data_IF_500298660783
#
_entry.id   IF_500298660783
#
_cell.length_a   1.000
_cell.length_b   1.000
_cell.length_c   1.000
_cell.angle_alpha   90.00
_cell.angle_beta   90.00
_cell.angle_gamma   90.00
#
_symmetry.space_group_name_H-M   'P 1'
#
loop_
_entity.id
_entity.type
_entity.pdbx_description
1 polymer ?
#
# COMPACT_ATOMS: atom_id res chain seq x y z
N UNK A 1 58.44 -89.56 34.44
CA UNK A 1 58.77 -88.74 33.32
C UNK A 1 57.52 -88.92 32.35
N UNK A 2 56.04 -88.88 32.31
CA UNK A 2 55.48 -87.18 31.79
C UNK A 2 56.10 -87.17 30.80
N UNK A 3 54.94 -87.95 29.84
CA UNK A 3 52.97 -87.72 29.53
C UNK A 3 53.55 -86.50 28.30
N UNK A 4 53.34 -86.35 27.16
CA UNK A 4 52.24 -85.66 26.16
C UNK A 4 50.75 -86.50 26.49
N UNK A 5 49.72 -85.52 25.78
CA UNK A 5 48.67 -85.44 24.95
C UNK A 5 47.54 -84.76 25.32
N UNK A 6 47.11 -83.44 24.02
CA UNK A 6 45.83 -83.30 23.53
C UNK A 6 45.26 -83.36 25.05
N UNK A 7 44.30 -81.78 24.97
CA UNK A 7 43.09 -82.40 23.66
C UNK A 7 42.45 -80.60 24.18
N UNK A 8 41.82 -79.76 23.03
CA UNK A 8 41.35 -79.03 22.66
C UNK A 8 39.78 -79.02 23.34
N UNK A 9 39.49 -77.61 23.15
CA UNK A 9 37.94 -77.30 24.01
C UNK A 9 37.88 -75.72 24.16
N UNK A 10 37.98 -75.23 23.07
CA UNK A 10 36.52 -74.50 22.38
C UNK A 10 35.69 -74.03 23.68
N UNK A 11 35.46 -72.68 23.81
CA UNK A 11 34.48 -71.93 24.09
C UNK A 11 34.22 -70.30 23.40
N UNK A 12 32.99 -70.22 23.25
CA UNK A 12 32.48 -68.85 21.81
C UNK A 12 32.41 -68.28 22.55
N UNK A 13 33.31 -66.49 22.10
CA UNK A 13 32.53 -65.66 21.81
C UNK A 13 32.70 -64.91 20.54
N UNK A 14 32.65 -65.25 19.75
CA UNK A 14 32.72 -64.24 18.41
C UNK A 14 31.38 -63.80 17.55
N UNK A 15 30.28 -63.44 18.22
CA UNK A 15 28.81 -63.69 18.07
C UNK A 15 28.12 -62.20 18.20
N UNK A 16 28.38 -61.18 19.46
CA UNK A 16 28.14 -60.26 20.28
C UNK A 16 28.73 -59.42 19.41
N UNK A 17 29.45 -58.85 18.69
CA UNK A 17 29.89 -57.85 18.31
C UNK A 17 28.64 -57.28 16.62
N UNK A 18 28.53 -57.96 16.09
CA UNK A 18 27.74 -57.64 14.64
C UNK A 18 26.04 -57.48 14.68
N UNK A 19 25.25 -58.00 16.26
CA UNK A 19 24.07 -57.47 16.27
C UNK A 19 23.79 -56.13 17.22
N UNK A 20 24.77 -55.32 17.38
CA UNK A 20 24.95 -53.72 18.18
C UNK A 20 25.04 -53.29 17.32
N UNK A 21 25.75 -53.31 16.34
CA UNK A 21 26.28 -51.92 14.74
C UNK A 21 24.36 -52.32 14.25
N UNK A 22 24.73 -53.24 13.93
CA UNK A 22 23.32 -53.23 12.45
C UNK A 22 22.00 -52.51 13.16
N UNK A 23 21.82 -52.34 14.78
CA UNK A 23 20.67 -52.14 15.67
C UNK A 23 20.82 -50.15 15.17
N UNK A 24 22.08 -50.21 15.63
CA UNK A 24 22.63 -49.03 15.72
C UNK A 24 22.29 -47.62 14.43
N UNK A 25 22.67 -48.80 13.15
CA UNK A 25 22.29 -47.88 12.16
C UNK A 25 21.30 -48.12 11.57
N UNK A 26 20.37 -48.75 12.08
CA UNK A 26 18.95 -48.86 11.54
C UNK A 26 18.09 -47.71 12.59
N UNK A 27 18.76 -47.37 13.61
CA UNK A 27 17.68 -46.42 13.90
C UNK A 27 18.41 -44.91 13.61
N UNK A 28 19.54 -45.42 12.89
CA UNK A 28 19.76 -43.97 11.96
C UNK A 28 19.56 -43.52 11.04
N UNK A 29 18.80 -44.55 10.36
CA UNK A 29 18.47 -44.65 8.96
C UNK A 29 16.88 -44.33 8.96
N UNK A 30 15.88 -44.88 10.43
CA UNK A 30 15.10 -44.08 10.81
C UNK A 30 14.56 -43.07 11.19
N UNK A 31 15.77 -42.01 12.02
CA UNK A 31 15.82 -40.96 12.22
C UNK A 31 16.25 -40.51 10.61
N UNK A 32 17.13 -40.90 10.22
CA UNK A 32 16.76 -39.60 8.94
C UNK A 32 16.06 -39.60 7.94
N UNK A 33 14.95 -40.94 7.72
CA UNK A 33 13.82 -40.76 7.22
C UNK A 33 12.62 -39.97 7.73
N UNK A 34 12.69 -39.71 9.23
CA UNK A 34 12.05 -38.97 9.67
C UNK A 34 12.02 -37.67 9.97
N UNK A 35 13.49 -37.54 9.64
CA UNK A 35 13.65 -36.05 9.47
C UNK A 35 13.46 -35.72 7.89
N UNK A 36 13.30 -36.26 7.19
CA UNK A 36 13.20 -36.21 5.60
C UNK A 36 11.95 -36.56 5.06
N UNK A 37 10.53 -36.92 6.52
CA UNK A 37 9.70 -36.64 5.90
C UNK A 37 9.13 -35.47 6.89
N UNK A 38 9.35 -34.80 7.98
CA UNK A 38 9.56 -33.62 8.47
C UNK A 38 9.84 -32.62 7.90
N UNK A 39 10.83 -32.71 7.30
CA UNK A 39 11.22 -31.38 5.85
C UNK A 39 10.49 -31.63 5.10
N UNK A 40 9.80 -32.48 3.92
CA UNK A 40 9.01 -32.77 2.94
C UNK A 40 7.48 -32.11 3.60
N UNK A 41 7.02 -32.58 4.63
CA UNK A 41 6.03 -32.00 5.14
C UNK A 41 6.32 -30.53 5.76
N UNK A 42 7.29 -29.94 6.60
CA UNK A 42 7.62 -28.76 6.12
C UNK A 42 7.16 -27.70 4.93
N UNK A 43 8.35 -28.78 3.63
CA UNK A 43 7.84 -27.92 2.73
C UNK A 43 6.73 -27.81 1.89
N UNK A 44 6.06 -29.18 2.07
CA UNK A 44 4.41 -28.87 1.89
C UNK A 44 3.17 -28.22 2.38
N UNK A 45 4.16 -27.82 3.76
CA UNK A 45 2.56 -26.90 4.28
C UNK A 45 3.42 -25.49 3.90
N UNK A 46 4.80 -25.29 3.60
CA UNK A 46 5.00 -23.68 3.19
C UNK A 46 4.45 -23.54 1.62
N UNK A 47 4.72 -24.93 0.55
CA UNK A 47 3.81 -24.66 -0.33
C UNK A 47 2.11 -24.52 -0.58
N UNK A 48 1.60 -24.81 0.63
CA UNK A 48 -0.06 -24.98 0.74
C UNK A 48 -0.67 -23.44 0.97
N UNK A 49 0.20 -22.50 0.46
CA UNK A 49 -0.28 -21.01 0.25
C UNK A 49 -1.07 -20.76 -0.52
N UNK A 50 -2.31 -21.42 -0.60
CA UNK A 50 -3.73 -20.97 -1.32
C UNK A 50 -3.83 -20.21 -1.89
N UNK A 51 -3.62 -19.35 -2.83
CA UNK A 51 -4.28 -18.31 -3.93
C UNK A 51 -5.81 -18.22 -3.42
N UNK A 52 -5.87 -17.32 -2.14
CA UNK A 52 -7.24 -17.39 -1.42
C UNK A 52 -8.18 -16.30 -2.80
N UNK A 53 -8.72 -16.88 -3.58
CA UNK A 53 -10.02 -16.29 -4.28
C UNK A 53 -9.99 -15.12 -3.61
N UNK A 54 -10.10 -13.75 -4.75
CA UNK A 54 -10.12 -12.71 -4.11
C UNK A 54 -12.06 -12.77 -3.70
N UNK A 55 -12.13 -12.53 -2.32
CA UNK A 55 -13.55 -12.69 -1.93
C UNK A 55 -14.52 -11.38 -3.03
N UNK A 56 -15.71 -12.41 -3.12
CA UNK A 56 -15.97 -11.26 -4.31
C UNK A 56 -16.52 -9.61 -3.94
N UNK A 57 -17.07 -9.41 -2.75
CA UNK A 57 -16.98 -7.95 -2.20
C UNK A 57 -16.13 -7.34 -2.36
N UNK A 58 -14.58 -7.84 -2.71
CA UNK A 58 -13.14 -6.86 -2.57
C UNK A 58 -13.50 -6.54 -4.11
N UNK A 59 -13.35 -7.55 -4.74
CA UNK A 59 -13.62 -7.41 -6.22
C UNK A 59 -14.91 -6.16 -6.68
N UNK A 60 -15.81 -6.21 -6.34
CA UNK A 60 -17.11 -5.19 -6.52
C UNK A 60 -16.99 -4.33 -5.78
N UNK A 61 -15.98 -3.96 -4.69
CA UNK A 61 -15.61 -2.83 -3.92
C UNK A 61 -14.82 -2.20 -4.95
N UNK A 62 -14.03 -2.76 -5.52
CA UNK A 62 -12.51 -2.35 -6.65
C UNK A 62 -13.53 -1.90 -7.82
N UNK A 63 -14.33 -2.42 -8.38
CA UNK A 63 -14.90 -2.23 -9.44
C UNK A 63 -15.78 -0.54 -9.33
N UNK A 64 -16.63 -0.66 -8.09
CA UNK A 64 -17.40 0.60 -7.98
C UNK A 64 -16.58 1.34 -7.63
N UNK A 65 -15.37 1.58 -6.46
CA UNK A 65 -14.81 2.32 -6.37
C UNK A 65 -14.11 3.68 -8.06
N UNK A 66 -13.08 2.25 -8.84
CA UNK A 66 -12.55 2.54 -9.98
C UNK A 66 -13.76 3.38 -10.63
N UNK A 67 -15.11 2.79 -11.21
CA UNK A 67 -15.87 3.47 -11.72
C UNK A 67 -15.92 4.78 -11.40
N UNK A 68 -16.38 4.90 -9.85
CA UNK A 68 -16.34 6.34 -9.13
C UNK A 68 -15.61 7.09 -9.57
N UNK A 69 -14.08 6.98 -9.12
CA UNK A 69 -13.21 7.71 -9.25
C UNK A 69 -12.99 8.26 -10.86
N UNK A 70 -12.88 7.07 -11.59
CA UNK A 70 -13.30 7.71 -13.29
C UNK A 70 -14.29 9.09 -13.58
N UNK A 71 -15.06 8.65 -13.42
CA UNK A 71 -16.16 9.91 -13.50
C UNK A 71 -16.10 11.00 -12.80
N UNK A 72 -15.51 10.68 -11.55
CA UNK A 72 -14.92 12.36 -10.92
C UNK A 72 -13.98 12.99 -11.48
N UNK A 73 -13.39 12.17 -12.34
CA UNK A 73 -12.02 12.69 -13.47
C UNK A 73 -12.79 13.13 -14.36
N UNK A 74 -13.81 12.63 -15.18
CA UNK A 74 -14.41 12.99 -16.27
C UNK A 74 -14.74 14.23 -15.90
N UNK A 75 -15.80 14.68 -14.82
CA UNK A 75 -16.14 15.63 -14.29
C UNK A 75 -15.40 16.80 -13.71
N UNK A 76 -14.44 16.90 -13.76
CA UNK A 76 -13.41 17.77 -13.43
C UNK A 76 -12.60 17.57 -14.68
N UNK A 77 -12.31 17.70 -15.68
CA UNK A 77 -11.79 17.92 -16.81
C UNK A 77 -12.82 18.51 -17.46
N UNK A 78 -14.40 17.83 -18.21
CA UNK A 78 -15.14 18.70 -18.99
C UNK A 78 -16.15 19.43 -18.15
N UNK A 79 -16.11 19.88 -16.91
CA UNK A 79 -16.96 20.51 -16.02
C UNK A 79 -16.33 21.69 -15.54
N UNK A 80 -14.90 21.44 -15.80
CA UNK A 80 -14.20 22.76 -14.86
C UNK A 80 -12.78 23.22 -15.87
N UNK A 81 -12.00 21.64 -15.77
CA UNK A 81 -10.47 22.57 -16.52
C UNK A 81 -10.86 23.11 -17.99
N UNK A 82 -10.80 22.01 -18.81
CA UNK A 82 -11.16 21.90 -20.45
C UNK A 82 -11.98 23.30 -20.51
N UNK A 83 -13.14 23.51 -20.33
CA UNK A 83 -13.62 24.58 -20.66
C UNK A 83 -13.13 25.87 -20.32
N UNK A 84 -12.47 26.14 -18.96
CA UNK A 84 -11.25 27.05 -18.89
C UNK A 84 -9.90 26.80 -19.56
N UNK A 85 -9.72 26.50 -20.30
CA UNK A 85 -8.21 26.20 -20.86
C UNK A 85 -7.01 26.02 -19.88
N UNK A 86 -7.69 25.22 -18.97
CA UNK A 86 -6.37 24.53 -18.15
C UNK A 86 -6.12 23.54 -18.28
N UNK A 87 -4.91 23.36 -18.73
CA UNK A 87 -4.24 22.25 -19.34
C UNK A 87 -4.20 20.99 -18.15
N UNK A 88 -4.92 19.78 -18.31
CA UNK A 88 -4.12 18.31 -18.01
C UNK A 88 -2.65 18.41 -17.86
N UNK A 89 -2.50 17.48 -16.77
CA UNK A 89 -0.79 17.19 -17.38
C UNK A 89 -0.50 15.19 -18.13
N UNK A 90 0.12 15.09 -18.30
CA UNK A 90 0.85 13.78 -18.17
C UNK A 90 0.25 13.22 -20.01
N UNK A 91 -0.22 12.29 -20.35
CA UNK A 91 -1.10 11.57 -21.67
C UNK A 91 -2.22 12.94 -21.92
N UNK A 92 -3.15 13.16 -20.51
CA UNK A 92 -4.69 13.87 -20.72
C UNK A 92 -3.71 14.96 -21.35
N UNK A 93 -3.04 15.51 -20.81
CA UNK A 93 -2.18 16.93 -21.68
C UNK A 93 -2.27 17.03 -22.48
N UNK A 94 -1.29 15.99 -23.82
CA UNK A 94 -1.21 15.99 -24.58
C UNK A 94 -2.28 15.80 -25.63
N UNK A 95 -3.66 14.65 -24.97
CA UNK A 95 -4.54 14.79 -25.41
C UNK A 95 -5.29 15.89 -25.46
N UNK A 96 -5.51 16.86 -24.95
CA UNK A 96 -6.44 17.94 -24.74
C UNK A 96 -5.77 18.58 -25.94
N UNK A 97 -4.52 18.57 -25.85
CA UNK A 97 -3.55 19.49 -26.81
C UNK A 97 -4.13 19.37 -28.46
N UNK A 98 -3.87 17.66 -28.69
CA UNK A 98 -4.19 17.14 -29.44
C UNK A 98 -6.16 17.18 -30.04
N UNK A 99 -6.57 16.76 -29.00
CA UNK A 99 -8.42 17.25 -29.80
C UNK A 99 -8.50 18.81 -29.79
N UNK A 100 -7.59 20.03 -29.20
CA UNK A 100 -7.80 21.28 -29.57
C UNK A 100 -7.83 21.11 -30.77
N UNK A 101 -6.40 21.30 -31.77
CA UNK A 101 -5.53 20.96 -33.17
C UNK A 101 -6.59 20.11 -34.03
N UNK A 102 -6.77 18.86 -33.78
CA UNK A 102 -7.43 18.01 -34.70
C UNK A 102 -8.91 18.05 -34.75
N UNK A 103 -9.88 18.81 -33.58
CA UNK A 103 -11.42 18.65 -32.83
C UNK A 103 -11.30 16.98 -33.23
N UNK A 104 -10.99 16.53 -32.81
CA UNK A 104 -11.17 14.64 -32.55
C UNK A 104 -11.62 14.56 -31.10
N UNK A 105 -12.48 14.14 -30.99
CA UNK A 105 -12.92 14.15 -29.58
C UNK A 105 -11.45 13.41 -28.33
N UNK A 106 -11.75 14.38 -27.20
CA UNK A 106 -10.83 14.15 -26.32
C UNK A 106 -10.47 12.58 -25.88
N UNK A 107 -11.62 11.63 -25.61
CA UNK A 107 -11.78 10.27 -25.07
C UNK A 107 -10.93 9.45 -26.36
N UNK A 108 -11.08 9.67 -27.31
CA UNK A 108 -10.60 9.26 -28.56
C UNK A 108 -8.91 9.27 -28.12
N UNK A 109 -8.20 10.24 -27.96
CA UNK A 109 -6.83 10.49 -27.78
C UNK A 109 -6.78 9.92 -26.50
N UNK A 110 -7.41 9.74 -25.21
CA UNK A 110 -7.12 9.43 -24.02
C UNK A 110 -7.09 7.69 -24.03
N UNK A 111 -7.98 7.03 -24.86
CA UNK A 111 -7.60 5.99 -25.47
C UNK A 111 -6.46 5.07 -25.68
N UNK A 112 -5.54 5.73 -26.74
CA UNK A 112 -4.74 5.27 -27.93
C UNK A 112 -4.16 5.62 -27.05
N UNK A 113 -3.96 6.74 -26.44
CA UNK A 113 -2.30 7.17 -26.26
C UNK A 113 -1.79 6.17 -24.61
N UNK A 114 -3.23 5.95 -23.89
CA UNK A 114 -2.68 5.27 -22.71
C UNK A 114 -2.58 3.95 -22.84
N UNK A 115 -2.58 3.28 -24.21
CA UNK A 115 -2.33 1.41 -24.72
C UNK A 115 -1.15 1.66 -24.54
N UNK A 116 -0.08 2.45 -24.83
CA UNK A 116 1.38 1.59 -24.85
C UNK A 116 1.71 1.64 -23.12
N UNK A 117 1.21 2.61 -22.88
CA UNK A 117 1.60 2.50 -20.68
C UNK A 117 0.32 1.75 -20.02
N UNK A 118 -0.74 1.13 -20.33
CA UNK A 118 -1.25 -0.29 -20.40
C UNK A 118 -0.49 -1.38 -20.47
N UNK A 119 0.52 -1.77 -21.45
CA UNK A 119 1.12 -2.78 -21.97
C UNK A 119 2.24 -2.55 -21.09
N UNK A 120 3.10 -1.78 -20.90
CA UNK A 120 4.09 -1.58 -19.70
C UNK A 120 3.24 -1.66 -18.44
N UNK A 121 2.21 -1.84 -17.61
CA UNK A 121 1.64 -1.65 -16.74
C UNK A 121 1.42 -3.41 -16.47
N UNK A 122 1.25 -3.92 -16.82
CA UNK A 122 0.89 -5.50 -17.61
C UNK A 122 1.92 -6.38 -17.40
N UNK A 123 2.87 -5.77 -17.84
CA UNK A 123 4.21 -6.59 -17.93
C UNK A 123 4.83 -6.52 -16.63
N UNK A 124 4.77 -4.81 -16.11
CA UNK A 124 5.63 -4.84 -14.88
C UNK A 124 4.41 -5.15 -13.77
N UNK A 125 3.51 -4.23 -13.39
CA UNK A 125 2.67 -4.90 -11.88
C UNK A 125 1.98 -5.85 -12.08
N UNK A 126 1.13 -6.44 -13.10
CA UNK A 126 0.73 -7.09 -13.59
C UNK A 126 -0.88 -7.37 -13.89
N UNK A 127 -1.28 -8.58 -14.14
CA UNK A 127 -2.72 -8.56 -15.41
C UNK A 127 -4.15 -7.53 -14.60
N UNK A 128 -4.11 -7.80 -12.89
CA UNK A 128 -5.54 -6.83 -12.40
C UNK A 128 -5.44 -6.00 -12.17
N UNK A 129 -3.93 -4.92 -12.09
CA UNK A 129 -3.59 -3.83 -12.33
C UNK A 129 -4.23 -3.28 -14.13
N UNK A 130 -3.31 -3.82 -15.07
CA UNK A 130 -3.83 -3.66 -16.08
C UNK A 130 -5.74 -3.53 -16.29
N UNK A 131 -6.27 -4.83 -16.28
CA UNK A 131 -7.60 -4.63 -16.31
C UNK A 131 -8.75 -3.45 -15.45
N UNK A 132 -7.98 -3.42 -14.14
CA UNK A 132 -8.61 -1.76 -13.46
C UNK A 132 -8.32 -1.08 -14.39
N UNK A 133 -7.15 -0.08 -14.49
CA UNK A 133 -6.56 0.68 -15.46
C UNK A 133 -7.68 0.90 -16.65
N UNK A 134 -7.87 -0.68 -17.81
CA UNK A 134 -8.35 -0.41 -18.88
C UNK A 134 -9.63 -0.34 -18.61
N UNK A 135 -10.62 -0.48 -17.41
CA UNK A 135 -11.54 -0.26 -16.84
C UNK A 135 -11.92 1.29 -16.70
N UNK A 136 -10.91 1.73 -16.58
CA UNK A 136 -10.81 3.47 -15.60
C UNK A 136 -10.93 4.14 -17.01
N UNK A 137 -9.70 3.77 -17.51
CA UNK A 137 -9.70 4.67 -19.05
C UNK A 137 -11.06 4.41 -19.66
N UNK A 138 -11.60 3.29 -19.99
CA UNK A 138 -12.64 3.44 -20.53
C UNK A 138 -13.93 3.76 -19.97
N UNK A 139 -14.23 4.19 -18.57
CA UNK A 139 -15.35 4.64 -17.73
C UNK A 139 -15.00 6.14 -17.88
N UNK A 140 -13.44 6.54 -17.36
CA UNK A 140 -13.45 7.84 -18.39
C UNK A 140 -13.03 8.62 -19.08
N UNK A 141 -13.19 7.97 -20.66
CA UNK A 141 -13.08 8.01 -21.99
C UNK A 141 -14.75 8.42 -22.26
N UNK A 142 -15.48 7.44 -21.59
CA UNK A 142 -16.97 7.88 -21.91
C UNK A 142 -17.39 8.89 -21.26
N UNK A 143 -17.41 9.05 -19.71
CA UNK A 143 -17.58 10.22 -19.15
C UNK A 143 -17.07 11.37 -19.59
N UNK A 144 -15.85 11.00 -20.26
CA UNK A 144 -15.62 13.16 -20.92
C UNK A 144 -16.59 13.01 -22.40
N UNK A 145 -16.30 11.76 -23.51
CA UNK A 145 -17.23 11.97 -24.16
C UNK A 145 -18.62 12.30 -23.99
N UNK A 146 -19.56 11.31 -22.67
CA UNK A 146 -20.91 12.71 -22.78
C UNK A 146 -20.95 13.29 -21.88
N UNK A 147 -20.11 14.18 -21.68
CA UNK A 147 -20.07 15.25 -20.47
C UNK A 147 -19.59 16.48 -22.04
N UNK A 148 -18.79 16.56 -22.47
CA UNK A 148 -18.06 17.38 -23.91
C UNK A 148 -18.62 18.07 -24.30
N UNK A 149 -20.50 18.53 -24.43
CA UNK A 149 -21.15 19.12 -25.30
C UNK A 149 -21.99 20.22 -23.58
N UNK A 150 -21.55 19.64 -21.88
CA UNK A 150 -22.07 20.25 -21.09
C UNK A 150 -21.36 21.79 -20.78
N UNK A 151 -22.10 22.58 -20.61
CA UNK A 151 -21.90 24.06 -20.57
C UNK A 151 -20.46 23.88 -19.00
N UNK A 152 -19.81 24.68 -19.04
CA UNK A 152 -18.80 24.83 -17.68
C UNK A 152 -19.52 24.77 -16.32
N UNK A 153 -19.48 24.34 -15.22
CA UNK A 153 -19.59 24.88 -14.54
C UNK A 153 -19.34 25.81 -13.54
N UNK A 154 -18.65 26.47 -13.88
CA UNK A 154 -17.92 27.98 -13.67
C UNK A 154 -17.05 28.47 -14.65
N UNK A 155 -17.26 29.67 -15.07
CA UNK A 155 -16.56 30.49 -15.85
C UNK A 155 -15.26 31.44 -15.40
N UNK A 156 -15.09 31.33 -13.89
CA UNK A 156 -14.34 31.80 -13.26
C UNK A 156 -13.20 31.02 -13.00
N UNK A 157 -11.86 31.47 -13.64
CA UNK A 157 -11.18 30.35 -14.00
C UNK A 157 -10.03 30.18 -12.24
N UNK A 158 -9.99 30.80 -11.80
CA UNK A 158 -9.41 30.27 -10.41
C UNK A 158 -10.24 29.38 -9.96
N UNK A 159 -11.79 29.48 -9.85
CA UNK A 159 -12.83 28.63 -8.55
C UNK A 159 -12.59 27.65 -9.53
N UNK A 160 -12.87 27.01 -11.23
CA UNK A 160 -12.12 25.82 -12.16
C UNK A 160 -10.85 25.34 -11.49
N UNK A 161 -9.58 26.26 -11.43
CA UNK A 161 -8.03 25.33 -11.03
C UNK A 161 -9.03 24.64 -9.69
N UNK A 162 -9.11 25.55 -8.48
CA UNK A 162 -9.43 24.92 -7.43
C UNK A 162 -10.25 23.69 -6.56
N UNK A 163 -11.56 23.80 -7.73
CA UNK A 163 -13.05 23.02 -7.63
C UNK A 163 -12.58 21.30 -8.61
N UNK A 164 -11.55 21.88 -9.92
CA UNK A 164 -11.55 21.23 -10.55
C UNK A 164 -10.50 19.99 -10.27
N UNK A 165 -9.61 20.92 -9.70
CA UNK A 165 -8.25 20.22 -9.17
C UNK A 165 -8.40 19.04 -7.91
N UNK A 166 -9.52 19.57 -6.93
CA UNK A 166 -9.86 18.85 -6.07
C UNK A 166 -10.71 17.58 -6.76
N UNK A 167 -11.57 17.53 -7.60
CA UNK A 167 -12.26 16.78 -7.60
C UNK A 167 -11.35 15.84 -8.66
N UNK A 168 -10.73 16.47 -9.45
CA UNK A 168 -9.78 15.53 -10.13
C UNK A 168 -8.89 14.50 -9.10
N UNK A 169 -8.34 15.20 -8.28
CA UNK A 169 -7.45 14.39 -7.82
C UNK A 169 -7.92 13.52 -6.40
N UNK A 170 -9.19 13.47 -6.55
CA UNK A 170 -9.98 12.74 -5.49
C UNK A 170 -10.29 11.38 -6.56
N UNK A 171 -10.60 11.68 -7.40
CA UNK A 171 -10.87 10.72 -8.70
C UNK A 171 -10.09 10.07 -9.02
N UNK A 172 -8.56 10.53 -9.44
CA UNK A 172 -7.63 9.99 -9.45
C UNK A 172 -6.88 9.01 -8.42
N UNK A 173 -6.88 9.69 -7.42
CA UNK A 173 -6.58 9.16 -5.57
C UNK A 173 -7.28 7.98 -5.80
N UNK A 174 -8.72 7.67 -6.33
CA UNK A 174 -9.65 6.60 -5.51
C UNK A 174 -9.26 5.46 -6.79
N UNK A 175 -8.85 5.64 -7.84
CA UNK A 175 -8.38 4.91 -8.82
C UNK A 175 -7.17 3.89 -8.50
N UNK A 176 -6.41 4.83 -8.11
CA UNK A 176 -4.92 4.69 -7.67
C UNK A 176 -5.22 3.41 -6.42
N UNK A 177 -6.01 3.71 -5.71
CA UNK A 177 -6.09 3.48 -4.51
C UNK A 177 -6.76 2.10 -4.46
N UNK A 178 -7.65 1.76 -5.54
CA UNK A 178 -8.25 0.81 -6.26
C UNK A 178 -7.38 0.11 -7.01
N UNK A 179 -6.13 0.34 -6.84
CA UNK A 179 -4.88 -0.43 -8.00
C UNK A 179 -5.10 -0.28 -9.54
N UNK A 180 -5.92 0.59 -9.89
CA UNK A 180 -5.94 1.12 -11.62
C UNK A 180 -5.06 2.49 -11.57
N UNK A 181 -5.57 2.98 -12.93
CA UNK A 181 -5.00 4.38 -13.01
C UNK A 181 -5.75 4.74 -14.46
N UNK A 182 -5.94 6.04 -14.53
CA UNK A 182 -6.12 6.69 -15.35
C UNK A 182 -5.37 7.55 -16.76
N UNK A 183 -4.28 7.89 -16.45
CA UNK A 183 -2.87 8.38 -17.24
C UNK A 183 -1.76 7.53 -16.79
N UNK A 184 -1.37 7.66 -18.42
CA UNK A 184 -0.12 6.73 -18.48
C UNK A 184 1.28 7.17 -17.58
N UNK A 185 0.94 9.03 -17.48
CA UNK A 185 2.12 8.83 -16.70
C UNK A 185 2.10 9.18 -15.15
N UNK A 186 0.89 8.40 -14.61
CA UNK A 186 0.24 7.64 -13.17
C UNK A 186 0.75 6.56 -13.43
N UNK A 187 0.75 5.59 -14.21
CA UNK A 187 1.39 4.14 -14.42
C UNK A 187 3.19 4.34 -13.89
N UNK A 188 3.68 5.55 -14.95
CA UNK A 188 5.18 5.49 -14.94
C UNK A 188 5.35 6.11 -13.38
N UNK A 189 4.34 7.33 -12.64
CA UNK A 189 4.81 7.14 -11.25
C UNK A 189 4.76 6.19 -10.24
N UNK A 190 3.63 5.41 -10.35
CA UNK A 190 3.31 4.75 -9.82
C UNK A 190 4.44 3.35 -9.58
N UNK A 191 5.17 3.10 -10.55
CA UNK A 191 6.28 2.16 -11.19
C UNK A 191 7.18 2.91 -10.26
N UNK A 192 7.63 4.20 -10.76
CA UNK A 192 8.84 4.92 -9.77
C UNK A 192 8.58 5.12 -8.19
N UNK A 193 7.83 5.25 -7.61
CA UNK A 193 7.11 5.53 -6.28
C UNK A 193 7.57 4.06 -5.63
N UNK A 194 7.57 3.11 -6.54
CA UNK A 194 8.25 1.55 -5.49
C UNK A 194 10.13 1.46 -5.20
N UNK A 195 10.26 2.77 -6.17
CA UNK A 195 11.67 3.08 -5.70
C UNK A 195 12.22 4.20 -5.20
N UNK A 196 11.33 4.95 -4.93
CA UNK A 196 11.49 6.35 -4.69
C UNK A 196 11.25 6.68 -3.25
N UNK A 197 11.55 7.57 -2.60
CA UNK A 197 10.76 8.15 -1.08
C UNK A 197 9.60 9.18 -1.87
N UNK A 198 9.60 9.37 -2.91
CA UNK A 198 8.23 10.65 -2.91
C UNK A 198 6.94 9.77 -3.26
N UNK A 199 6.47 10.24 -2.76
CA UNK A 199 4.57 9.82 -2.90
C UNK A 199 3.91 9.94 -4.61
N UNK A 200 3.17 9.45 -4.94
CA UNK A 200 2.53 8.93 -6.23
C UNK A 200 2.37 10.27 -6.56
N UNK A 201 1.55 11.29 -6.42
CA UNK A 201 1.06 12.52 -6.47
C UNK A 201 2.66 13.23 -6.91
N UNK A 202 3.23 13.23 -6.31
CA UNK A 202 4.31 14.13 -6.03
C UNK A 202 5.29 13.32 -7.53
N UNK A 203 5.33 12.69 -7.63
CA UNK A 203 6.36 11.86 -8.73
C UNK A 203 5.35 12.60 -9.99
N UNK A 204 3.83 12.22 -9.89
CA UNK A 204 3.08 13.00 -11.25
C UNK A 204 3.12 14.23 -11.26
N UNK A 205 3.37 15.24 -10.28
CA UNK A 205 3.55 16.63 -10.22
C UNK A 205 4.79 17.08 -10.76
N UNK A 206 5.86 15.95 -10.57
CA UNK A 206 6.90 16.53 -11.22
C UNK A 206 6.75 16.94 -12.56
N UNK A 207 6.45 14.89 -13.12
CA UNK A 207 6.60 15.22 -14.93
C UNK A 207 5.79 16.44 -15.36
N UNK A 208 4.25 16.58 -14.52
CA UNK A 208 3.22 17.73 -14.97
C UNK A 208 3.85 19.06 -14.99
N UNK A 209 5.00 19.46 -13.92
CA UNK A 209 5.62 20.90 -13.68
C UNK A 209 6.37 20.98 -16.15
N UNK A 210 6.78 20.46 -16.17
CA UNK A 210 7.50 20.66 -17.90
C UNK A 210 6.53 20.42 -18.39
N UNK A 211 4.93 19.98 -18.89
CA UNK A 211 4.00 19.67 -19.33
C UNK A 211 3.74 20.94 -19.05
N UNK A 212 2.89 21.44 -17.93
CA UNK A 212 2.62 22.62 -17.64
C UNK A 212 3.24 24.21 -18.18
N UNK A 213 4.60 24.05 -17.86
CA UNK A 213 5.35 24.60 -18.73
C UNK A 213 5.61 25.13 -19.89
N UNK A 214 5.49 24.10 -20.61
CA UNK A 214 5.32 24.25 -21.68
C UNK A 214 4.13 24.59 -22.85
N UNK A 215 2.77 24.31 -21.92
CA UNK A 215 1.62 24.46 -22.45
C UNK A 215 1.18 25.73 -22.37
N UNK A 216 2.54 26.69 -21.26
CA UNK A 216 2.44 28.24 -20.99
C UNK A 216 2.67 28.72 -22.63
N UNK A 217 3.55 28.48 -23.46
CA UNK A 217 3.39 28.85 -25.08
C UNK A 217 2.67 28.76 -25.60
N UNK A 218 1.28 27.64 -25.79
CA UNK A 218 0.27 27.14 -26.39
C UNK A 218 -0.68 27.92 -26.11
N UNK A 219 -0.79 27.97 -24.44
CA UNK A 219 -2.60 28.49 -23.67
C UNK A 219 -2.42 29.87 -23.23
N UNK A 220 -1.10 30.65 -22.92
CA UNK A 220 -0.69 32.01 -22.48
C UNK A 220 -0.48 31.00 -20.88
N UNK A 221 0.69 32.44 -19.93
CA UNK A 221 0.76 31.97 -19.05
C UNK A 221 0.30 31.96 -18.31
N UNK A 222 -0.72 32.90 -18.17
CA UNK A 222 -2.22 32.86 -17.36
C UNK A 222 -2.78 31.35 -17.16
N UNK A 223 -3.05 30.79 -18.17
CA UNK A 223 -3.79 29.61 -18.15
C UNK A 223 -2.72 28.14 -17.76
N UNK A 224 -1.30 28.40 -17.84
CA UNK A 224 0.13 27.88 -17.29
C UNK A 224 -0.09 27.68 -15.58
N UNK A 225 -0.37 29.15 -15.33
CA UNK A 225 -0.69 29.12 -13.62
C UNK A 225 -1.44 28.51 -13.14
N UNK A 226 -3.19 28.70 -13.52
CA UNK A 226 -3.77 27.82 -12.93
C UNK A 226 -3.73 26.73 -13.28
N UNK A 227 -3.36 26.32 -14.32
CA UNK A 227 -3.19 24.58 -14.35
C UNK A 227 -2.05 24.48 -13.57
N UNK A 228 -1.14 25.04 -13.00
CA UNK A 228 -0.12 24.58 -12.04
C UNK A 228 -0.72 24.70 -10.51
N UNK A 229 -1.72 25.52 -10.28
CA UNK A 229 -2.58 25.57 -9.08
C UNK A 229 -3.47 24.36 -9.13
N UNK A 230 -4.24 24.31 -10.07
CA UNK A 230 -5.03 22.87 -10.44
C UNK A 230 -4.37 21.67 -10.01
N UNK A 231 -3.23 21.79 -10.51
CA UNK A 231 -2.58 20.14 -10.39
C UNK A 231 -1.97 20.07 -9.09
N UNK A 232 -1.64 21.36 -8.23
CA UNK A 232 -1.04 21.54 -6.97
C UNK A 232 -2.10 20.57 -5.93
N UNK A 233 -3.11 21.72 -6.21
CA UNK A 233 -4.28 21.03 -5.50
C UNK A 233 -4.16 19.44 -6.34
N UNK A 234 -4.72 18.83 -6.84
CA UNK A 234 -5.04 17.41 -7.62
C UNK A 234 -3.89 16.62 -6.86
N UNK A 235 -2.50 16.72 -6.95
CA UNK A 235 -1.68 15.85 -6.03
C UNK A 235 -2.13 15.50 -4.68
N UNK A 236 -2.11 16.96 -4.04
CA UNK A 236 -2.47 16.59 -2.70
C UNK A 236 -3.64 15.84 -2.49
N UNK A 237 -4.65 16.11 -3.50
CA UNK A 237 -5.74 15.36 -3.04
C UNK A 237 -5.57 13.92 -3.42
N UNK A 238 -5.03 13.43 -4.50
CA UNK A 238 -4.55 12.29 -4.55
C UNK A 238 -3.63 11.27 -3.59
N UNK A 239 -3.08 12.17 -2.83
CA UNK A 239 -2.27 11.25 -1.85
C UNK A 239 -2.76 11.31 -0.79
N UNK A 240 -3.71 12.12 -0.24
CA UNK A 240 -5.07 12.11 0.87
C UNK A 240 -5.54 11.15 0.46
N UNK A 241 -6.05 10.96 -0.75
CA UNK A 241 -6.98 10.06 -1.12
C UNK A 241 -6.49 8.27 -1.34
N UNK A 242 -5.18 8.25 -1.68
CA UNK A 242 -4.69 7.19 -1.91
C UNK A 242 -4.48 6.50 -0.74
N UNK A 243 -3.16 6.97 0.51
CA UNK A 243 -2.86 6.91 1.39
C UNK A 243 -4.14 6.94 2.36
N UNK A 244 -5.46 7.63 2.42
CA UNK A 244 -6.30 7.86 3.07
C UNK A 244 -6.68 8.68 4.37
N UNK A 245 -7.58 8.62 4.95
CA UNK A 245 -7.42 9.93 6.78
C UNK A 245 -6.85 8.93 7.55
N UNK A 246 -6.38 8.08 7.61
CA UNK A 246 -5.93 7.04 8.45
C UNK A 246 -4.59 6.73 8.60
N UNK A 247 -3.85 8.25 9.09
CA UNK A 247 -2.74 8.34 9.32
C UNK A 247 -2.71 7.18 10.57
N UNK A 248 -1.68 6.41 10.57
CA UNK A 248 -1.65 4.95 11.82
C UNK A 248 -0.26 5.67 12.79
N UNK A 249 -0.42 5.66 13.89
CA UNK A 249 0.80 6.02 14.49
C UNK A 249 1.44 5.03 15.32
N UNK A 250 2.71 4.16 15.11
CA UNK A 250 3.46 3.78 16.36
C UNK A 250 3.45 4.81 17.19
N UNK A 251 3.16 4.20 18.71
CA UNK A 251 3.78 5.30 19.92
C UNK A 251 4.66 3.89 21.23
N UNK A 252 5.55 4.52 21.31
CA UNK A 252 5.69 3.46 22.84
C UNK A 252 6.14 4.43 23.79
N UNK A 253 5.30 3.91 24.94
CA UNK A 253 5.49 5.08 26.44
C UNK A 253 6.39 3.95 27.42
N UNK A 254 7.34 4.87 28.02
CA UNK A 254 8.48 4.23 29.20
C UNK A 254 8.02 4.89 29.79
N UNK A 255 7.43 4.17 31.33
CA UNK A 255 7.17 4.68 32.28
C UNK A 255 6.71 3.34 33.38
N UNK A 256 6.82 3.79 34.62
CA UNK A 256 6.54 3.09 35.92
C UNK A 256 4.67 2.69 36.00
N UNK A 257 4.75 3.60 35.42
CA UNK A 257 2.94 3.31 35.92
C UNK A 257 2.51 2.68 34.58
N UNK A 258 3.16 1.85 33.66
CA UNK A 258 3.04 1.08 32.79
C UNK A 258 1.43 -0.13 32.57
N UNK A 259 0.95 0.08 33.69
CA UNK A 259 -0.18 -1.04 33.55
C UNK A 259 -1.49 -0.20 34.14
N UNK A 260 -1.48 1.00 34.64
CA UNK A 260 -2.07 1.96 34.77
C UNK A 260 -2.67 2.58 33.47
N UNK A 261 -1.39 3.37 32.62
CA UNK A 261 -1.50 3.40 31.48
C UNK A 261 -2.06 2.38 30.10
N UNK A 262 -1.49 1.24 30.42
CA UNK A 262 -2.00 0.51 29.23
C UNK A 262 -3.66 0.31 29.64
N UNK A 263 -4.26 -0.30 30.50
CA UNK A 263 -5.87 -0.22 31.10
C UNK A 263 -6.73 1.26 30.74
N UNK A 264 -5.74 2.13 31.01
CA UNK A 264 -6.96 3.34 30.44
C UNK A 264 -6.86 3.55 28.78
N UNK A 265 -5.78 3.38 28.48
CA UNK A 265 -5.85 3.12 26.63
C UNK A 265 -6.93 2.04 26.53
N UNK A 266 -6.96 1.14 26.84
CA UNK A 266 -7.80 0.04 26.48
C UNK A 266 -9.38 0.45 26.87
N UNK A 267 -9.47 1.40 27.98
CA UNK A 267 -10.64 1.22 28.37
C UNK A 267 -11.20 2.59 27.48
N UNK A 268 -10.40 3.44 27.49
CA UNK A 268 -10.89 4.68 27.06
C UNK A 268 -10.58 4.94 26.11
N UNK A 269 -9.56 4.49 24.79
CA UNK A 269 -9.66 4.28 23.73
C UNK A 269 -9.96 3.06 22.60
N UNK A 270 -10.27 1.95 23.35
CA UNK A 270 -10.45 0.94 22.78
C UNK A 270 -9.59 0.47 21.96
N UNK A 271 -8.30 0.77 22.77
CA UNK A 271 -7.08 0.31 22.02
C UNK A 271 -5.97 -1.04 22.86
N UNK A 272 -5.64 -2.13 21.89
CA UNK A 272 -4.70 -3.09 22.72
C UNK A 272 -3.72 -2.61 22.82
N UNK A 273 -2.74 -2.78 23.75
CA UNK A 273 -1.35 -2.66 24.27
C UNK A 273 -0.80 -3.80 23.77
N UNK A 274 0.66 -3.28 23.83
CA UNK A 274 1.90 -4.98 24.04
C UNK A 274 2.84 -4.22 24.76
N UNK A 275 2.80 -4.75 25.67
CA UNK A 275 3.93 -4.52 27.01
C UNK A 275 5.33 -5.37 26.31
N UNK A 276 6.54 -4.69 25.86
CA UNK A 276 7.73 -4.99 25.24
C UNK A 276 8.40 -4.83 27.11
N UNK A 277 9.47 -6.01 26.76
CA UNK A 277 10.43 -5.78 27.66
C UNK A 277 11.91 -4.70 26.87
N UNK A 278 12.31 -4.26 27.87
CA UNK A 278 13.73 -3.16 27.42
C UNK A 278 14.54 -2.97 28.43
N UNK A 279 15.59 -2.55 28.56
CA UNK A 279 16.83 -2.11 29.49
C UNK A 279 17.24 -0.93 29.48
N UNK A 280 17.12 -0.11 30.50
CA UNK A 280 18.01 1.32 30.27
C UNK A 280 19.27 1.46 30.01
N UNK A 281 19.46 1.86 28.81
CA UNK A 281 20.89 2.03 28.53
C UNK A 281 22.09 3.14 29.74
N UNK A 282 21.52 3.49 30.78
CA UNK A 282 22.53 4.29 31.34
C UNK A 282 21.92 3.25 32.50
N UNK A 283 21.27 3.18 33.06
CA UNK A 283 20.56 2.83 34.33
C UNK A 283 20.87 0.92 34.59
N UNK A 284 20.79 0.49 33.13
CA UNK A 284 21.26 -0.99 33.43
C UNK A 284 19.34 -1.73 34.00
N UNK A 285 18.71 -1.27 34.43
CA UNK A 285 16.78 -1.75 34.75
C UNK A 285 16.53 -1.96 34.04
N UNK A 286 15.44 -3.18 34.05
CA UNK A 286 14.58 -3.60 33.13
C UNK A 286 13.30 -2.40 33.44
N UNK A 287 12.93 -2.03 32.07
CA UNK A 287 11.82 -1.26 31.71
C UNK A 287 10.90 -2.16 30.81
N UNK A 288 9.41 -1.92 31.45
CA UNK A 288 8.62 -1.69 30.40
C UNK A 288 8.01 -1.29 29.82
N UNK A 289 7.96 -1.81 28.30
CA UNK A 289 7.95 -0.40 26.84
C UNK A 289 6.24 -0.73 26.37
N UNK A 290 5.52 0.56 26.83
CA UNK A 290 3.93 0.28 25.84
C UNK A 290 4.05 0.20 24.63
N UNK A 291 3.34 -0.89 23.73
CA UNK A 291 3.58 -0.43 22.36
C UNK A 291 2.52 -0.52 21.88
N UNK A 292 1.78 0.64 21.52
CA UNK A 292 0.59 0.56 20.64
C UNK A 292 0.18 1.19 19.21
N UNK A 293 -0.85 0.76 19.00
CA UNK A 293 -0.93 1.89 17.45
C UNK A 293 -2.51 2.61 17.54
N UNK A 294 -2.25 3.80 17.45
CA UNK A 294 -3.57 4.88 17.58
C UNK A 294 -3.35 5.37 15.52
N UNK A 295 -4.72 5.80 15.73
CA UNK A 295 -4.82 6.98 14.38
C UNK A 295 -4.59 8.54 14.89
N UNK A 296 -3.83 8.99 14.32
CA UNK A 296 -3.81 10.40 14.41
C UNK A 296 -4.47 11.36 14.92
N UNK A 297 -6.00 10.92 15.09
CA UNK A 297 -7.04 11.39 15.64
C UNK A 297 -6.67 11.29 17.15
N UNK A 298 -6.23 10.13 17.43
CA UNK A 298 -6.38 9.46 18.64
C UNK A 298 -5.16 9.82 19.39
N UNK A 299 -4.34 10.69 18.51
CA UNK A 299 -3.00 11.04 19.55
C UNK A 299 -2.99 12.39 20.59
N UNK A 300 -3.77 13.24 21.11
CA UNK A 300 -4.09 14.22 21.91
C UNK A 300 -4.62 13.78 23.17
N UNK A 301 -5.83 12.79 22.83
CA UNK A 301 -6.25 12.03 23.85
C UNK A 301 -5.35 10.74 24.67
N UNK A 302 -4.38 10.43 23.93
CA UNK A 302 -3.51 9.25 24.40
C UNK A 302 -2.39 10.29 25.05
N UNK A 303 -1.95 11.49 24.43
CA UNK A 303 -1.01 12.02 25.41
C UNK A 303 -1.32 12.78 27.13
N UNK A 304 -3.34 13.33 26.85
CA UNK A 304 -4.12 13.39 27.95
C UNK A 304 -3.78 12.27 29.00
N UNK A 305 -4.49 11.20 28.05
CA UNK A 305 -4.08 9.84 29.51
C UNK A 305 -2.89 9.61 29.89
N UNK A 306 -1.16 9.80 28.95
CA UNK A 306 -0.89 9.27 29.88
C UNK A 306 0.13 10.45 30.60
N UNK A 307 -0.29 11.38 30.29
CA UNK A 307 0.03 13.22 31.48
C UNK A 307 -0.52 12.67 32.77
N UNK A 308 -1.95 12.57 32.41
CA UNK A 308 -2.49 12.27 34.00
C UNK A 308 -2.21 11.37 34.78
N UNK A 309 -1.78 9.83 34.48
CA UNK A 309 -1.13 8.80 35.40
C UNK A 309 0.54 9.30 35.43
N UNK A 310 1.51 9.16 34.43
CA UNK A 310 2.93 9.86 34.60
C UNK A 310 2.81 10.95 33.84
N UNK A 311 3.68 12.23 34.64
CA UNK A 311 3.98 13.27 33.52
C UNK A 311 5.54 12.81 33.22
N UNK A 312 5.82 11.97 33.96
CA UNK A 312 7.42 12.07 33.74
C UNK A 312 7.58 10.94 32.64
N UNK A 313 6.50 10.47 32.19
CA UNK A 313 6.66 8.92 30.94
C UNK A 313 7.45 9.81 29.83
N UNK A 314 8.16 8.36 29.66
CA UNK A 314 8.83 9.02 28.18
C UNK A 314 7.88 8.50 26.30
N UNK A 315 7.63 9.63 25.81
CA UNK A 315 6.73 9.29 24.56
C UNK A 315 7.65 9.34 23.51
N UNK A 316 7.30 8.36 22.62
CA UNK A 316 8.65 8.17 21.18
C UNK A 316 7.19 8.00 20.30
N UNK A 317 6.88 8.70 18.93
CA UNK A 317 5.77 8.73 18.38
C UNK A 317 6.59 8.84 17.20
N UNK A 318 6.13 7.46 16.32
CA UNK A 318 6.87 7.56 14.72
C UNK A 318 5.42 7.15 13.65
N UNK A 319 5.30 7.87 12.71
CA UNK A 319 4.05 7.41 11.55
C UNK A 319 4.49 6.46 11.05
N UNK A 320 3.65 5.26 10.78
CA UNK A 320 3.74 4.33 10.13
C UNK A 320 2.43 3.87 8.58
N UNK A 321 2.98 3.55 7.90
CA UNK A 321 2.49 3.91 6.26
C UNK A 321 1.16 3.03 6.54
N UNK A 322 1.39 1.65 6.78
CA UNK A 322 0.83 0.63 6.68
C UNK A 322 0.28 -0.49 7.98
N UNK A 323 -0.98 -0.70 8.88
CA UNK A 323 -0.90 -1.52 9.74
C UNK A 323 -2.21 -2.67 9.24
N UNK A 324 -1.58 -4.23 9.33
CA UNK A 324 -2.51 -4.94 8.53
C UNK A 324 -2.69 -5.84 10.01
N UNK A 325 -3.92 -6.13 9.98
CA UNK A 325 -4.20 -7.37 11.60
C UNK A 325 -4.59 -6.59 12.83
N UNK A 326 -5.16 -7.14 13.63
CA UNK A 326 -5.17 -6.42 14.82
C UNK A 326 -6.64 -6.04 15.41
N UNK A 327 -7.39 -6.17 16.50
CA UNK A 327 -8.17 -5.25 17.09
C UNK A 327 -8.47 -3.98 16.95
N UNK A 328 -8.76 -3.24 15.48
CA UNK A 328 -8.49 -1.68 15.57
C UNK A 328 -9.51 -1.20 14.61
N UNK A 329 -10.62 -1.79 14.54
CA UNK A 329 -11.72 -1.44 14.52
C UNK A 329 -12.73 -1.30 15.66
N UNK A 330 -13.05 -0.25 15.83
CA UNK A 330 -13.86 0.02 17.36
C UNK A 330 -15.20 -0.85 17.06
N UNK A 331 -15.01 -1.37 18.00
CA UNK A 331 -16.15 -1.86 18.71
C UNK A 331 -16.98 -0.68 19.73
N UNK A 332 -18.04 -0.56 18.67
CA UNK A 332 -19.16 0.58 19.27
C UNK A 332 -19.90 -0.24 20.60
N UNK A 333 -18.91 0.40 21.77
CA UNK A 333 -19.58 -0.23 23.43
C UNK A 333 -20.61 0.35 23.11
N UNK A 334 -22.03 -0.56 22.97
CA UNK A 334 -23.63 0.04 23.11
C UNK A 334 -23.91 -1.17 23.12
#
# INVERSE_FOLDING_TARGET
MEHLTTNTSADSNSSKGSHASASQDMNQFEAIAQLGALDSAAISSVQQYQHTKISLIKLLKRIIFIVIGSVLMGVGLELFLVPNQITDGGVTGISIILSYVTSVPLGVFLFLLNLPFLIIGYKQIGKTFALSTLLGVLVMSLSTTLLHDVSAFTENTFLAAVFGGIILGIGVGLVIRYGGSLDGTEIIAILLNKRSPFSVGEIIMFFNLFILTSAGFVFGWDRAMYSLIAYYIAYKMIDITVEGLNDSKAVWIISDNHKEIGDALLRRLGRGVTYMKGEGGFSGDEKKVIFTVITRLEEAKLKGIVEEHDEHAFLAIGNIHDVKGGRFKKKDIH
#
